data_IF_316646421103
#
_entry.id   IF_316646421103
#
_cell.length_a   1.000
_cell.length_b   1.000
_cell.length_c   1.000
_cell.angle_alpha   90.00
_cell.angle_beta   90.00
_cell.angle_gamma   90.00
#
_symmetry.space_group_name_H-M   'P 1'
#
loop_
_entity.id
_entity.type
_entity.pdbx_description
1 polymer ?
#
# COMPACT_ATOMS: atom_id res chain seq x y z
N UNK A 1 0.40 9.74 -31.25
CA UNK A 1 0.97 10.04 -30.59
C UNK A 1 0.06 11.18 -29.62
N UNK A 2 -0.33 10.65 -28.47
CA UNK A 2 -1.22 11.38 -27.53
C UNK A 2 -0.03 11.89 -26.54
N UNK A 3 0.73 10.94 -25.83
CA UNK A 3 1.69 11.20 -25.04
C UNK A 3 1.98 13.20 -24.66
N UNK A 4 2.51 13.49 -26.19
CA UNK A 4 3.00 14.94 -26.41
C UNK A 4 2.06 15.57 -26.15
N UNK A 5 0.77 15.42 -26.52
CA UNK A 5 -0.66 16.39 -26.25
C UNK A 5 -0.73 16.41 -24.72
N UNK A 6 -0.82 15.74 -24.18
CA UNK A 6 -0.62 16.08 -22.20
C UNK A 6 0.41 16.66 -22.29
N UNK A 7 1.10 16.21 -22.60
CA UNK A 7 3.08 16.91 -21.73
C UNK A 7 2.68 18.68 -22.02
N UNK A 8 2.12 19.17 -23.42
CA UNK A 8 2.19 20.15 -23.99
C UNK A 8 0.91 21.02 -23.28
N UNK A 9 0.00 20.58 -22.04
CA UNK A 9 -0.85 21.71 -21.57
C UNK A 9 0.19 22.00 -20.15
N UNK A 10 0.87 21.76 -19.53
CA UNK A 10 1.69 22.25 -18.30
C UNK A 10 0.76 21.74 -16.98
N UNK A 11 -0.25 20.89 -17.65
CA UNK A 11 -1.47 20.39 -16.58
C UNK A 11 -0.22 19.49 -15.58
N UNK A 12 0.69 19.27 -15.04
CA UNK A 12 0.83 18.55 -14.03
C UNK A 12 0.23 19.01 -12.92
N UNK A 13 -1.08 18.79 -12.67
CA UNK A 13 -2.44 19.12 -11.57
C UNK A 13 -2.04 19.08 -10.25
N UNK A 14 -1.97 20.16 -10.48
CA UNK A 14 -1.62 20.97 -8.55
C UNK A 14 -1.81 19.45 -7.97
N UNK A 15 -3.03 18.71 -8.21
CA UNK A 15 -2.95 17.03 -7.12
C UNK A 15 -2.47 16.49 -7.21
N UNK A 16 -1.32 16.13 -8.29
CA UNK A 16 -0.21 15.13 -8.46
C UNK A 16 0.73 15.92 -7.96
N UNK A 17 1.24 17.05 -7.73
CA UNK A 17 2.34 17.69 -7.48
C UNK A 17 1.96 17.20 -5.50
N UNK A 18 1.08 17.87 -4.96
CA UNK A 18 0.63 17.82 -3.81
C UNK A 18 0.33 16.18 -3.28
N UNK A 19 0.06 15.57 -4.60
CA UNK A 19 -0.29 13.83 -3.89
C UNK A 19 0.97 13.28 -3.75
N UNK A 20 2.40 13.56 -4.27
CA UNK A 20 3.51 13.26 -4.54
C UNK A 20 4.29 13.94 -3.14
N UNK A 21 3.79 15.23 -3.09
CA UNK A 21 4.14 15.90 -1.77
C UNK A 21 3.78 15.35 -0.69
N UNK A 22 2.96 14.71 -0.61
CA UNK A 22 2.31 13.59 0.77
C UNK A 22 2.54 12.33 0.93
N UNK A 23 3.12 11.81 -0.46
CA UNK A 23 3.83 10.67 -0.18
C UNK A 23 5.45 10.83 0.18
N UNK A 24 5.50 11.60 -0.57
CA UNK A 24 7.36 11.83 0.26
C UNK A 24 7.29 12.07 1.46
N UNK A 25 6.52 12.88 2.10
CA UNK A 25 6.29 12.94 3.53
C UNK A 25 6.26 11.47 3.96
N UNK A 26 5.20 10.93 4.05
CA UNK A 26 4.59 9.83 4.51
C UNK A 26 5.85 8.77 4.56
N UNK A 27 6.71 8.90 3.46
CA UNK A 27 7.49 7.75 3.35
C UNK A 27 8.77 7.83 4.02
N UNK A 28 9.61 9.27 4.20
CA UNK A 28 10.05 10.06 5.22
C UNK A 28 9.92 9.65 6.83
N UNK A 29 8.88 9.47 6.82
CA UNK A 29 8.56 9.27 8.41
C UNK A 29 8.20 7.59 8.42
N UNK A 30 9.15 7.04 8.68
CA UNK A 30 9.24 5.33 8.92
C UNK A 30 8.41 5.11 9.72
N UNK A 31 8.09 5.48 10.70
CA UNK A 31 6.88 5.34 11.97
C UNK A 31 5.50 4.96 11.62
N UNK A 32 5.32 6.08 10.76
CA UNK A 32 3.36 6.54 10.19
C UNK A 32 4.06 5.55 9.14
N UNK A 33 4.62 5.55 7.89
CA UNK A 33 4.99 4.26 7.00
C UNK A 33 4.27 2.76 8.29
N UNK A 34 4.66 2.49 8.77
CA UNK A 34 4.75 1.86 9.85
C UNK A 34 3.28 1.10 10.40
N UNK A 35 2.88 2.43 10.55
CA UNK A 35 1.50 2.07 11.30
C UNK A 35 0.36 2.28 10.10
N UNK A 36 0.45 2.67 9.19
CA UNK A 36 -0.57 3.15 8.44
C UNK A 36 -0.17 1.34 7.32
N UNK A 37 1.16 0.65 7.23
CA UNK A 37 0.98 -0.52 6.11
C UNK A 37 0.65 -1.60 7.33
N UNK A 38 0.54 -1.60 8.44
CA UNK A 38 -0.27 -2.86 9.30
C UNK A 38 -1.32 -2.40 9.74
N UNK A 39 -2.08 -0.72 9.38
CA UNK A 39 -3.45 -0.84 9.26
C UNK A 39 -4.12 -1.40 7.88
N UNK A 40 -3.24 -1.06 7.00
CA UNK A 40 -3.87 -1.29 5.47
C UNK A 40 -4.11 -2.52 5.81
N UNK A 41 -2.64 -4.02 6.10
CA UNK A 41 -2.84 -5.19 5.86
C UNK A 41 -3.96 -5.82 7.08
N UNK A 42 -4.35 -5.17 8.17
CA UNK A 42 -4.85 -5.58 9.03
C UNK A 42 -6.53 -5.10 8.37
N UNK A 43 -6.96 -4.21 7.74
CA UNK A 43 -7.97 -3.92 6.92
C UNK A 43 -8.42 -4.76 5.69
N UNK A 44 -7.35 -4.99 5.24
CA UNK A 44 -7.16 -5.68 4.37
C UNK A 44 -7.52 -7.55 4.50
N UNK A 45 -7.04 -7.87 5.24
CA UNK A 45 -6.98 -9.17 6.38
C UNK A 45 -8.85 -9.62 6.57
N UNK A 46 -8.94 -8.30 7.18
CA UNK A 46 -10.39 -8.66 7.30
C UNK A 46 -11.57 -8.29 6.48
N UNK A 47 -11.09 -7.35 5.60
CA UNK A 47 -12.03 -7.64 4.64
C UNK A 47 -11.92 -8.63 2.91
N UNK A 48 -11.04 -9.10 3.37
CA UNK A 48 -10.78 -10.58 2.53
C UNK A 48 -11.75 -11.76 2.77
N UNK A 49 -11.86 -11.88 4.32
CA UNK A 49 -13.04 -12.71 5.37
C UNK A 49 -11.91 -13.80 5.34
N UNK A 50 -13.11 -15.16 5.50
CA UNK A 50 -12.45 -16.70 5.12
C UNK A 50 -11.72 -17.26 3.72
N UNK A 51 -12.19 -16.36 2.62
CA UNK A 51 -11.98 -16.76 1.49
C UNK A 51 -9.78 -16.43 1.20
N UNK A 52 -9.23 -15.52 1.75
CA UNK A 52 -8.26 -15.18 1.78
C UNK A 52 -7.59 -14.95 0.48
N UNK A 53 -8.53 -14.16 -0.28
CA UNK A 53 -8.47 -13.77 -1.80
C UNK A 53 -9.18 -12.90 -1.89
N UNK A 54 -8.70 -11.45 -3.03
CA UNK A 54 -9.59 -10.85 -3.08
C UNK A 54 -9.68 -11.02 -4.62
N UNK A 55 -11.06 -10.96 -5.34
CA UNK A 55 -11.59 -10.92 -6.62
C UNK A 55 -11.64 -9.62 -7.28
N UNK A 56 -11.68 -8.66 -6.02
CA UNK A 56 -12.01 -7.29 -6.96
C UNK A 56 -11.48 -6.29 -5.25
N UNK A 57 -10.80 -5.36 -5.56
CA UNK A 57 -10.71 -4.26 -4.44
C UNK A 57 -10.93 -2.89 -4.94
N UNK A 58 -12.13 -2.52 -4.61
CA UNK A 58 -12.08 -0.75 -4.59
C UNK A 58 -11.01 -0.48 -4.98
N UNK A 59 -10.87 0.77 -5.54
CA UNK A 59 -9.50 0.89 -5.79
C UNK A 59 -8.14 0.56 -6.51
N UNK A 60 -8.15 -0.81 -6.27
CA UNK A 60 -7.69 -1.43 -7.26
C UNK A 60 -8.09 -2.52 -7.93
N UNK A 61 -9.33 -2.12 -8.31
CA UNK A 61 -9.78 -2.96 -9.34
C UNK A 61 -9.05 -3.47 -11.02
N UNK A 62 -8.46 -2.12 -11.40
CA UNK A 62 -7.37 -2.43 -12.34
C UNK A 62 -6.49 -3.59 -12.46
N UNK A 63 -6.11 -3.75 -10.84
CA UNK A 63 -5.05 -5.09 -10.26
C UNK A 63 -5.64 -6.50 -10.54
N UNK A 64 -6.89 -6.12 -9.89
CA UNK A 64 -7.43 -7.11 -8.84
C UNK A 64 -8.42 -7.87 -10.73
N UNK A 65 -8.65 -7.31 -11.40
CA UNK A 65 -9.52 -7.14 -12.18
C UNK A 65 -8.56 -8.33 -13.72
N UNK A 66 -7.24 -8.48 -13.70
CA UNK A 66 -6.32 -9.23 -14.33
C UNK A 66 -5.60 -10.75 -13.17
N UNK A 67 -5.80 -10.54 -12.39
CA UNK A 67 -5.12 -11.64 -11.05
C UNK A 67 -6.10 -11.54 -9.52
N UNK A 68 -6.43 -12.44 -9.64
CA UNK A 68 -6.91 -13.05 -7.94
C UNK A 68 -5.83 -12.11 -7.39
N UNK A 69 -5.70 -11.53 -6.10
CA UNK A 69 -4.78 -10.68 -4.83
C UNK A 69 -5.26 -11.46 -3.59
N UNK A 70 -3.73 -12.81 -3.07
CA UNK A 70 -4.09 -13.25 -2.06
C UNK A 70 -4.21 -12.24 -0.73
N UNK A 71 -4.95 -12.64 -0.34
CA UNK A 71 -5.22 -11.54 1.66
C UNK A 71 -4.16 -11.63 2.14
N UNK A 72 -3.62 -10.65 2.63
CA UNK A 72 -2.14 -9.95 3.52
C UNK A 72 -2.78 -11.06 4.87
N UNK A 73 -2.00 -11.93 5.05
CA UNK A 73 -1.61 -12.39 6.26
C UNK A 73 -2.16 -11.50 7.63
N UNK A 74 -2.17 -10.58 8.04
CA UNK A 74 -3.00 -9.22 8.58
C UNK A 74 -1.59 -8.86 9.77
N UNK A 75 -0.96 -9.44 9.55
CA UNK A 75 0.63 -8.52 9.83
C UNK A 75 1.86 -7.99 8.58
N UNK A 76 2.28 -7.16 8.88
CA UNK A 76 3.35 -6.51 7.62
C UNK A 76 4.74 -7.18 8.03
N UNK A 77 5.40 -7.66 7.46
CA UNK A 77 6.81 -8.24 6.92
C UNK A 77 7.63 -7.54 8.36
N UNK A 78 7.73 -6.23 8.49
CA UNK A 78 8.21 -5.36 9.06
C UNK A 78 8.14 -5.51 10.71
N UNK A 79 6.44 -5.84 10.95
CA UNK A 79 6.37 -5.91 12.72
C UNK A 79 6.38 -7.49 12.54
N UNK A 80 6.50 -8.82 11.93
CA UNK A 80 7.33 -10.11 11.84
C UNK A 80 8.68 -10.07 12.08
N UNK A 81 9.02 -9.54 11.71
CA UNK A 81 10.79 -8.96 11.44
C UNK A 81 11.27 -8.20 12.97
N UNK A 82 10.42 -7.35 12.87
CA UNK A 82 10.55 -6.80 14.59
C UNK A 82 10.29 -7.48 15.74
N UNK A 83 9.33 -8.24 15.53
CA UNK A 83 9.07 -9.32 16.72
C UNK A 83 10.70 -10.85 16.67
N UNK A 84 10.70 -11.18 16.01
CA UNK A 84 11.18 -12.02 15.29
C UNK A 84 12.91 -11.31 15.94
N UNK A 85 13.25 -9.99 15.66
CA UNK A 85 14.61 -9.54 16.29
C UNK A 85 14.50 -9.33 17.77
N UNK A 86 13.38 -9.06 18.22
CA UNK A 86 13.18 -8.85 19.89
C UNK A 86 12.88 -10.20 20.40
N UNK A 87 12.45 -12.04 19.68
CA UNK A 87 12.82 -12.78 20.11
C UNK A 87 14.13 -13.12 20.06
N UNK A 88 14.54 -13.11 18.93
CA UNK A 88 16.36 -13.77 18.91
C UNK A 88 16.94 -13.08 20.29
N UNK A 89 17.01 -11.47 20.85
CA UNK A 89 17.74 -10.81 21.31
C UNK A 89 17.32 -11.50 22.89
N UNK A 90 16.02 -12.51 22.68
CA UNK A 90 15.69 -12.99 24.58
C UNK A 90 16.03 -14.16 24.21
N UNK A 91 17.52 -14.99 23.48
CA UNK A 91 18.01 -16.22 23.56
C UNK A 91 19.21 -15.97 23.77
#
# INVERSE_FOLDING_TARGET
>A
HWREREYAKKLSPAAYRSGLAVWAWVVRHPALYHALAETASRVLGWASGRRGRFRTLPLAAGWTGVRDMPAPEGRSFHSLWAQRQKSGAAR
#
